data_IF_938936717822
#
_entry.id   IF_938936717822
#
_cell.length_a   1.000
_cell.length_b   1.000
_cell.length_c   1.000
_cell.angle_alpha   90.00
_cell.angle_beta   90.00
_cell.angle_gamma   90.00
#
_symmetry.space_group_name_H-M   'P 1'
#
loop_
_entity.id
_entity.type
_entity.pdbx_description
1 polymer ?
#
# COMPACT_ATOMS: atom_id res chain seq x y z
N UNK A 1 34.29 -12.71 5.27
CA UNK A 1 32.96 -13.59 5.42
C UNK A 1 32.21 -12.35 6.82
N UNK A 2 31.74 -11.02 6.40
CA UNK A 2 31.06 -10.37 7.18
C UNK A 2 29.66 -11.08 7.62
N UNK A 3 29.14 -11.32 8.77
CA UNK A 3 28.04 -11.95 9.51
C UNK A 3 27.25 -10.63 9.67
N UNK A 4 26.22 -10.69 9.04
CA UNK A 4 25.44 -9.17 10.01
C UNK A 4 24.98 -9.15 11.50
N UNK A 5 25.26 -7.60 12.19
CA UNK A 5 24.60 -7.78 13.47
C UNK A 5 23.57 -7.81 13.68
N UNK A 6 23.23 -8.92 14.76
CA UNK A 6 21.66 -8.43 15.00
C UNK A 6 20.72 -7.54 15.17
N UNK A 7 21.45 -6.29 14.96
CA UNK A 7 20.51 -5.09 15.05
C UNK A 7 20.52 -5.00 13.54
N UNK A 8 21.17 -5.33 12.40
CA UNK A 8 21.07 -4.68 11.12
C UNK A 8 19.94 -5.79 10.67
N UNK A 9 19.89 -6.75 10.85
CA UNK A 9 18.65 -7.86 10.80
C UNK A 9 17.46 -7.35 10.95
N UNK A 10 17.54 -6.61 11.91
CA UNK A 10 16.18 -5.89 12.63
C UNK A 10 16.04 -4.50 11.85
N UNK A 11 17.03 -4.03 11.23
CA UNK A 11 16.71 -2.73 10.61
C UNK A 11 16.45 -3.25 8.94
N UNK A 12 16.63 -3.82 8.80
CA UNK A 12 16.52 -4.74 6.97
C UNK A 12 15.11 -5.05 7.00
N UNK A 13 14.67 -5.65 8.25
CA UNK A 13 13.28 -5.88 8.48
C UNK A 13 12.44 -4.47 8.43
N UNK A 14 12.83 -3.93 9.21
CA UNK A 14 12.45 -2.54 9.40
C UNK A 14 12.20 -1.74 8.04
N UNK A 15 13.33 -1.86 7.38
CA UNK A 15 13.52 -1.51 5.94
C UNK A 15 12.21 -1.66 4.97
N UNK A 16 12.29 -2.92 4.79
CA UNK A 16 10.88 -3.75 4.49
C UNK A 16 9.92 -3.50 4.50
N UNK A 17 9.68 -3.55 5.54
CA UNK A 17 8.28 -2.76 5.99
C UNK A 17 7.87 -1.38 5.23
N UNK A 18 9.03 -0.77 5.68
CA UNK A 18 9.27 1.10 5.23
C UNK A 18 8.97 0.94 3.97
N UNK A 19 9.91 0.44 2.79
CA UNK A 19 9.59 0.17 1.41
C UNK A 19 8.07 0.24 0.76
N UNK A 20 7.52 -1.31 1.37
CA UNK A 20 6.34 -1.52 1.41
C UNK A 20 4.86 -0.35 1.62
N UNK A 21 5.10 -0.20 2.64
CA UNK A 21 4.55 1.49 2.71
C UNK A 21 4.75 2.27 1.63
N UNK A 22 5.74 2.50 1.48
CA UNK A 22 5.77 3.77 0.37
C UNK A 22 5.78 3.35 -0.98
N UNK A 23 6.15 2.51 -1.11
CA UNK A 23 5.19 2.07 -2.72
C UNK A 23 4.58 1.82 -2.80
N UNK A 24 2.87 1.58 -1.21
CA UNK A 24 1.75 1.37 -1.81
C UNK A 24 1.07 2.44 -1.72
N UNK A 25 1.90 3.33 -1.15
CA UNK A 25 1.18 5.24 -0.94
C UNK A 25 1.78 5.60 -2.40
N UNK A 26 2.69 5.46 -3.04
CA UNK A 26 3.14 5.61 -4.26
C UNK A 26 2.13 5.52 -5.57
N UNK A 27 1.75 3.93 -5.24
CA UNK A 27 1.09 3.27 -6.28
C UNK A 27 -0.53 3.83 -6.25
N UNK A 28 -1.12 4.06 -5.03
CA UNK A 28 -2.20 4.44 -4.87
C UNK A 28 -2.40 6.41 -5.06
N UNK A 29 -1.43 7.12 -4.65
CA UNK A 29 -1.47 8.62 -5.24
C UNK A 29 -0.67 8.68 -6.72
N UNK A 30 0.09 7.84 -7.62
CA UNK A 30 0.16 8.08 -8.83
C UNK A 30 -0.70 8.22 -9.98
N UNK A 31 -1.88 7.29 -10.01
CA UNK A 31 -3.04 7.57 -10.94
C UNK A 31 -3.67 8.94 -10.95
N UNK A 32 -3.97 9.31 -9.93
CA UNK A 32 -4.24 10.64 -9.14
C UNK A 32 -3.55 12.10 -9.75
N UNK A 33 -1.81 11.98 -9.81
CA UNK A 33 -1.21 12.64 -9.50
C UNK A 33 -0.92 12.78 -11.62
N UNK A 34 -1.11 11.55 -11.67
CA UNK A 34 -0.42 11.52 -13.29
C UNK A 34 -1.82 11.95 -13.68
N UNK A 35 -3.52 11.67 -13.64
CA UNK A 35 -4.17 12.85 -14.36
C UNK A 35 -4.33 14.06 -13.75
N UNK A 36 -3.78 14.66 -12.56
CA UNK A 36 -4.11 15.92 -12.30
C UNK A 36 -3.24 17.13 -13.27
N UNK A 37 -2.00 16.15 -13.61
CA UNK A 37 -0.87 16.34 -14.58
C UNK A 37 -1.57 16.63 -16.10
N UNK A 38 -2.56 15.47 -16.82
CA UNK A 38 -3.31 15.66 -17.52
C UNK A 38 -3.98 16.51 -17.64
N UNK A 39 -5.16 16.56 -16.63
CA UNK A 39 -5.84 17.67 -16.67
C UNK A 39 -5.58 19.40 -16.92
N UNK A 40 -4.05 19.54 -16.19
CA UNK A 40 -3.57 20.76 -16.47
C UNK A 40 -3.37 20.84 -17.65
N UNK A 41 -2.97 20.39 -18.75
CA UNK A 41 -2.21 20.21 -19.90
C UNK A 41 -2.98 20.23 -21.14
N UNK A 42 -4.20 19.19 -20.83
CA UNK A 42 -5.63 18.82 -21.97
C UNK A 42 -6.36 18.07 -21.20
N UNK A 43 -7.47 19.17 -20.89
CA UNK A 43 -8.91 18.59 -20.12
C UNK A 43 -9.93 17.62 -21.02
N UNK A 44 -9.54 17.99 -22.43
CA UNK A 44 -10.19 17.34 -23.18
C UNK A 44 -9.87 15.70 -23.43
N UNK A 45 -8.70 15.84 -22.98
CA UNK A 45 -8.04 13.98 -23.51
C UNK A 45 -8.14 13.04 -22.62
N UNK A 46 -9.37 13.55 -21.15
CA UNK A 46 -9.67 12.67 -20.15
C UNK A 46 -10.42 11.61 -20.61
N UNK A 47 -10.92 10.47 -20.95
CA UNK A 47 -11.52 9.63 -21.21
C UNK A 47 -12.32 9.40 -19.72
N UNK A 48 -13.80 9.22 -19.74
CA UNK A 48 -14.56 9.18 -18.34
C UNK A 48 -14.46 8.00 -17.49
N UNK A 49 -13.97 7.23 -18.18
CA UNK A 49 -13.59 5.88 -17.51
C UNK A 49 -11.92 5.81 -16.71
N UNK A 50 -11.00 6.59 -17.49
CA UNK A 50 -9.82 7.11 -16.56
C UNK A 50 -10.02 7.82 -15.48
N UNK A 51 -10.78 8.78 -15.72
CA UNK A 51 -11.09 9.43 -14.41
C UNK A 51 -11.68 8.48 -13.41
N UNK A 52 -13.38 7.78 -13.92
CA UNK A 52 -13.29 6.80 -12.78
C UNK A 52 -12.85 5.85 -11.87
N UNK A 53 -11.43 5.30 -12.93
CA UNK A 53 -11.06 4.24 -12.69
C UNK A 53 -10.12 5.14 -11.47
N UNK A 54 -9.30 6.34 -11.69
CA UNK A 54 -8.26 6.95 -10.96
C UNK A 54 -8.94 7.37 -9.50
N UNK A 55 -10.32 7.73 -9.84
CA UNK A 55 -10.98 8.34 -8.50
C UNK A 55 -11.45 7.63 -7.38
N UNK A 56 -11.76 6.29 -7.89
CA UNK A 56 -11.94 4.56 -7.08
C UNK A 56 -10.43 4.59 -6.87
N UNK A 57 -9.70 4.61 -7.32
CA UNK A 57 -8.35 4.14 -6.68
C UNK A 57 -7.71 5.40 -5.61
N UNK A 58 -8.24 6.62 -5.82
CA UNK A 58 -7.83 7.66 -4.71
C UNK A 58 -9.17 7.13 -3.77
N UNK A 59 -10.34 6.85 -4.22
CA UNK A 59 -11.28 6.66 -3.00
C UNK A 59 -10.50 5.41 -2.10
N UNK A 60 -9.73 4.55 -2.41
CA UNK A 60 -9.79 3.61 -2.12
C UNK A 60 -8.26 3.94 -0.73
N UNK A 61 -7.67 5.04 -1.06
CA UNK A 61 -6.70 5.50 -0.05
C UNK A 61 -7.00 4.75 1.72
N UNK A 62 -8.48 5.05 1.91
CA UNK A 62 -9.23 4.70 2.99
C UNK A 62 -8.69 3.44 3.65
N UNK A 63 -9.17 2.51 2.74
CA UNK A 63 -8.96 0.93 3.35
C UNK A 63 -7.28 0.55 3.05
N UNK A 64 -6.63 1.44 1.53
CA UNK A 64 -5.49 0.94 1.54
C UNK A 64 -4.50 0.74 3.28
N UNK A 65 -4.53 1.64 4.05
CA UNK A 65 -3.74 2.11 5.08
C UNK A 65 -4.31 0.88 6.13
N UNK A 66 -5.30 0.13 6.58
CA UNK A 66 -4.90 -1.44 7.01
C UNK A 66 -4.43 -2.45 6.16
N UNK A 67 -4.86 -2.37 4.30
CA UNK A 67 -3.93 -3.06 4.04
C UNK A 67 -2.38 -2.96 3.58
N UNK A 68 -1.82 -1.95 4.05
CA UNK A 68 -0.67 -1.37 3.94
C UNK A 68 0.15 -2.16 5.19
N UNK A 69 -0.56 -2.11 6.54
CA UNK A 69 -0.33 -2.18 7.35
C UNK A 69 -0.46 -3.86 7.62
N UNK A 70 -1.31 -4.72 6.96
CA UNK A 70 -1.47 -6.14 6.89
C UNK A 70 -0.45 -6.78 5.85
N UNK A 71 0.02 -6.22 4.62
CA UNK A 71 0.62 -6.71 3.62
C UNK A 71 2.33 -6.77 4.42
N UNK A 72 2.44 -5.08 5.28
CA UNK A 72 4.01 -5.03 5.32
C UNK A 72 4.28 -5.57 6.67
N UNK A 73 3.78 -6.23 7.37
CA UNK A 73 3.72 -6.77 8.69
C UNK A 73 3.21 -8.51 8.58
N UNK A 74 4.63 -9.40 8.16
CA UNK A 74 4.17 -10.98 8.75
C UNK A 74 3.08 -11.11 9.59
N UNK A 75 3.46 -10.72 10.63
CA UNK A 75 2.39 -10.87 12.10
C UNK A 75 0.91 -10.26 11.69
N UNK A 76 0.89 -9.19 10.98
CA UNK A 76 -0.30 -8.93 10.81
C UNK A 76 -1.50 -9.34 9.73
N UNK A 77 -0.17 -10.14 8.50
CA UNK A 77 -1.08 -10.87 7.61
C UNK A 77 -1.75 -12.12 8.15
N UNK A 78 -0.83 -12.83 9.10
CA UNK A 78 -1.65 -13.72 9.67
C UNK A 78 -2.51 -13.32 10.93
N UNK A 79 -2.63 -12.23 11.67
CA UNK A 79 -3.64 -11.90 11.97
C UNK A 79 -4.79 -11.84 11.16
N UNK A 80 -5.00 -10.82 10.22
CA UNK A 80 -5.91 -10.31 8.82
C UNK A 80 -6.14 -11.77 7.99
N UNK A 81 -5.25 -12.59 8.19
CA UNK A 81 -5.61 -14.48 7.57
C UNK A 81 -6.70 -15.13 8.61
N UNK A 82 -6.03 -14.42 9.60
CA UNK A 82 -6.95 -14.84 10.86
C UNK A 82 -8.86 -15.10 11.21
N UNK A 83 -8.66 -13.22 11.26
CA UNK A 83 -9.66 -13.03 11.22
C UNK A 83 -10.40 -12.89 9.92
N UNK A 84 -10.15 -13.11 8.74
CA UNK A 84 -10.55 -14.01 7.71
C UNK A 84 -11.18 -15.05 7.20
N UNK A 85 -10.39 -16.26 8.27
CA UNK A 85 -11.11 -17.55 8.41
C UNK A 85 -11.75 -17.28 9.64
N UNK A 86 -12.25 -16.60 10.12
CA UNK A 86 -13.33 -16.03 11.10
C UNK A 86 -12.70 -17.24 12.38
N UNK A 87 -11.74 -17.40 12.51
CA UNK A 87 -10.82 -18.17 13.77
C UNK A 87 -10.81 -17.28 15.17
N UNK A 88 -11.99 -17.23 15.71
CA UNK A 88 -11.53 -16.38 16.90
C UNK A 88 -11.33 -16.84 18.46
N UNK A 89 -11.14 -18.54 17.98
CA UNK A 89 -11.10 -19.44 18.91
C UNK A 89 -9.76 -19.04 19.62
N UNK A 90 -9.31 -18.46 20.93
CA UNK A 90 -8.30 -17.75 21.74
C UNK A 90 -8.38 -16.61 21.91
N UNK A 91 -8.68 -16.29 22.94
CA UNK A 91 -8.52 -15.41 24.19
C UNK A 91 -7.81 -15.85 25.38
#
# INVERSE_FOLDING_TARGET
NKQPSRREDRAFKALRTITIILGAFILCWTPWHVLALIMGFCPACINKYLYSISYWVCYTNSPINPFCYAFANQQFKKTFVRIFKLDWRRT
#
